data_IF_408570647586
#
_entry.id   IF_408570647586
#
_cell.length_a   1.000
_cell.length_b   1.000
_cell.length_c   1.000
_cell.angle_alpha   90.00
_cell.angle_beta   90.00
_cell.angle_gamma   90.00
#
_symmetry.space_group_name_H-M   'P 1'
#
loop_
_entity.id
_entity.type
_entity.pdbx_description
1 polymer ?
#
# COMPACT_ATOMS: atom_id res chain seq x y z
N UNK A 1 -28.46 0.25 -6.02
CA UNK A 1 -28.59 -0.85 -7.27
C UNK A 1 -27.93 -2.09 -6.36
N UNK A 2 -29.03 -3.33 -7.28
CA UNK A 2 -28.91 -4.31 -6.80
C UNK A 2 -27.05 -5.20 -7.04
N UNK A 3 -27.20 -5.74 -6.43
CA UNK A 3 -25.73 -6.80 -6.85
C UNK A 3 -25.24 -7.82 -8.22
N UNK A 4 -24.91 -7.55 -8.85
CA UNK A 4 -25.01 -8.47 -10.86
C UNK A 4 -24.12 -9.22 -9.93
N UNK A 5 -22.98 -8.90 -9.80
CA UNK A 5 -21.76 -10.24 -9.69
C UNK A 5 -20.78 -9.89 -7.97
N UNK A 6 -20.65 -10.85 -7.29
CA UNK A 6 -19.84 -10.92 -6.30
C UNK A 6 -18.31 -11.35 -6.55
N UNK A 7 -17.99 -11.66 -8.15
CA UNK A 7 -16.99 -12.35 -8.49
C UNK A 7 -15.92 -12.89 -7.39
N UNK A 8 -16.59 -14.08 -6.63
CA UNK A 8 -16.16 -14.41 -5.43
C UNK A 8 -14.82 -14.82 -5.65
N UNK A 9 -14.57 -15.71 -7.12
CA UNK A 9 -13.21 -16.11 -7.39
C UNK A 9 -11.83 -14.74 -7.29
N UNK A 10 -12.36 -13.96 -7.32
CA UNK A 10 -11.08 -12.57 -6.83
C UNK A 10 -11.63 -11.88 -5.77
N UNK A 11 -12.30 -11.68 -5.46
CA UNK A 11 -13.16 -10.73 -3.75
C UNK A 11 -13.17 -11.77 -2.68
N UNK A 12 -13.05 -13.32 -2.76
CA UNK A 12 -13.69 -14.15 -1.59
C UNK A 12 -14.91 -14.19 -1.02
N UNK A 13 -15.31 -13.00 -1.90
CA UNK A 13 -17.17 -12.27 -1.33
C UNK A 13 -18.25 -13.76 -1.92
N UNK A 14 -18.88 -13.99 -0.66
CA UNK A 14 -20.23 -14.85 -0.75
C UNK A 14 -21.63 -14.27 0.18
N UNK A 15 -22.23 -14.87 -0.95
CA UNK A 15 -23.99 -13.90 -0.46
C UNK A 15 -23.75 -13.87 0.95
N UNK A 16 -23.72 -14.67 2.02
CA UNK A 16 -23.65 -14.28 3.04
C UNK A 16 -22.70 -13.47 3.74
N UNK A 17 -21.77 -13.11 3.21
CA UNK A 17 -20.67 -11.84 3.44
C UNK A 17 -21.78 -10.83 3.72
N UNK A 18 -22.24 -10.68 2.93
CA UNK A 18 -23.40 -9.32 2.61
C UNK A 18 -24.84 -9.20 3.67
N UNK A 19 -24.99 -10.18 4.00
CA UNK A 19 -26.30 -10.20 5.47
C UNK A 19 -26.39 -9.06 6.17
N UNK A 20 -25.12 -8.93 6.81
CA UNK A 20 -24.95 -8.03 7.85
C UNK A 20 -23.81 -7.35 7.83
N UNK A 21 -23.21 -6.67 6.39
CA UNK A 21 -21.86 -6.21 5.98
C UNK A 21 -22.32 -4.51 6.32
N UNK A 22 -21.04 -3.70 6.82
CA UNK A 22 -20.95 -2.63 7.20
C UNK A 22 -21.20 -2.26 5.94
N UNK A 23 -22.52 -1.05 6.44
CA UNK A 23 -22.74 -0.22 5.20
C UNK A 23 -21.31 0.30 4.62
N UNK A 24 -21.41 1.11 3.14
CA UNK A 24 -20.55 1.57 2.29
C UNK A 24 -19.90 2.66 2.85
N UNK A 25 -20.88 3.97 3.26
CA UNK A 25 -20.84 5.15 3.77
C UNK A 25 -19.60 5.01 5.22
N UNK A 26 -20.10 3.92 6.03
CA UNK A 26 -19.70 3.92 7.34
C UNK A 26 -18.00 3.33 6.88
N UNK A 27 -17.68 2.25 6.56
CA UNK A 27 -16.57 1.38 5.98
C UNK A 27 -15.48 2.50 5.40
N UNK A 28 -16.23 3.17 4.51
CA UNK A 28 -15.31 3.92 3.52
C UNK A 28 -14.80 5.17 4.46
N UNK A 29 -16.04 5.81 5.52
CA UNK A 29 -15.56 6.55 6.76
C UNK A 29 -14.24 6.77 7.43
N UNK A 30 -14.63 5.24 8.03
CA UNK A 30 -13.87 4.65 8.64
C UNK A 30 -12.24 4.31 7.90
N UNK A 31 -11.97 3.95 6.88
CA UNK A 31 -10.72 3.70 5.95
C UNK A 31 -10.29 5.19 5.56
N UNK A 32 -10.77 6.49 5.37
CA UNK A 32 -10.38 7.70 5.15
C UNK A 32 -9.92 7.73 6.23
N UNK A 33 -10.59 8.17 7.72
CA UNK A 33 -9.96 7.92 9.10
C UNK A 33 -8.46 7.31 8.95
N UNK A 34 -8.39 6.03 8.63
CA UNK A 34 -7.30 5.08 9.03
C UNK A 34 -6.02 5.92 7.97
N UNK A 35 -6.39 6.21 7.22
CA UNK A 35 -5.72 6.31 5.76
C UNK A 35 -5.00 8.20 6.12
N UNK A 36 -5.63 8.97 6.95
CA UNK A 36 -5.61 10.51 7.32
C UNK A 36 -3.67 10.44 7.84
N UNK A 37 -3.19 11.84 6.91
CA UNK A 37 -1.57 11.55 7.42
C UNK A 37 -1.04 10.29 7.40
N UNK A 38 -0.72 9.35 6.47
CA UNK A 38 -0.18 8.34 6.18
C UNK A 38 0.02 7.57 5.07
N UNK A 39 1.61 7.08 5.04
CA UNK A 39 1.59 6.46 3.37
C UNK A 39 1.06 4.87 3.64
N UNK A 40 0.66 5.19 2.29
CA UNK A 40 -0.25 3.73 1.74
C UNK A 40 0.54 3.25 0.52
N UNK A 41 0.64 1.69 1.39
CA UNK A 41 1.25 1.08 0.45
C UNK A 41 0.70 -0.19 -0.26
N UNK A 42 0.49 -0.33 -1.56
CA UNK A 42 -0.45 -1.62 -1.84
C UNK A 42 0.15 -2.23 -3.55
N UNK A 43 -0.60 -2.47 -4.33
CA UNK A 43 -0.63 -2.88 -5.14
C UNK A 43 -1.56 -3.10 -6.35
N UNK A 44 -1.09 -2.49 -7.29
CA UNK A 44 -2.22 -1.25 -8.33
C UNK A 44 -3.49 -0.81 -7.00
N UNK A 45 -3.02 0.20 -6.43
CA UNK A 45 -4.12 0.25 -5.09
C UNK A 45 -4.78 1.67 -5.87
N UNK A 46 -4.70 2.37 -7.06
CA UNK A 46 -5.43 3.16 -7.69
C UNK A 46 -6.73 3.04 -8.02
N UNK A 47 -6.67 1.62 -8.04
CA UNK A 47 -8.29 0.92 -8.14
C UNK A 47 -8.78 0.73 -7.00
N UNK A 48 -8.58 0.26 -5.71
CA UNK A 48 -9.08 0.73 -4.72
C UNK A 48 -9.70 2.10 -4.25
N UNK A 49 -8.50 3.42 -4.63
CA UNK A 49 -8.92 4.39 -4.59
C UNK A 49 -10.24 4.85 -5.23
N UNK A 50 -10.10 4.41 -6.41
CA UNK A 50 -11.67 4.84 -7.54
C UNK A 50 -12.39 4.01 -7.12
N UNK A 51 -12.56 2.79 -6.24
CA UNK A 51 -13.41 2.05 -5.66
C UNK A 51 -13.96 3.14 -4.77
N UNK A 52 -13.34 3.60 -3.70
CA UNK A 52 -13.25 4.14 -2.30
C UNK A 52 -14.34 5.56 -3.26
N UNK A 53 -13.96 6.38 -4.19
CA UNK A 53 -14.06 8.09 -4.52
C UNK A 53 -13.29 8.60 -3.26
N UNK A 54 -11.66 7.81 -3.12
CA UNK A 54 -10.81 8.73 -2.37
C UNK A 54 -9.57 9.23 -3.05
N UNK A 55 -9.07 10.65 -2.76
CA UNK A 55 -7.92 11.11 -3.35
C UNK A 55 -6.80 10.98 -2.07
N UNK A 56 -6.16 9.98 -2.47
CA UNK A 56 -4.66 10.17 -1.32
C UNK A 56 -3.62 11.30 -2.01
N UNK A 57 -3.14 11.59 -1.67
CA UNK A 57 -1.62 12.57 -1.79
C UNK A 57 -0.85 11.64 -2.84
N UNK A 58 -0.30 11.95 -4.09
CA UNK A 58 0.81 10.51 -4.76
C UNK A 58 1.63 10.31 -4.10
N UNK A 59 2.20 12.22 -3.32
CA UNK A 59 3.35 11.55 -2.81
C UNK A 59 3.58 10.74 -1.60
N UNK A 60 2.31 10.41 -1.02
CA UNK A 60 2.26 9.67 -0.15
C UNK A 60 1.87 8.17 -0.34
N UNK A 61 1.67 7.74 -1.68
CA UNK A 61 1.14 6.23 -2.27
C UNK A 61 2.62 5.73 -2.74
N UNK A 62 3.10 4.64 -2.10
CA UNK A 62 3.91 3.68 -2.59
C UNK A 62 3.01 2.46 -3.32
N UNK A 63 2.94 2.30 -4.70
CA UNK A 63 2.75 1.48 -5.43
C UNK A 63 3.23 0.17 -5.96
N UNK A 64 3.64 -1.00 -5.20
CA UNK A 64 4.38 -1.60 -5.60
C UNK A 64 4.22 -2.73 -6.90
N UNK A 65 3.32 -2.35 -8.15
CA UNK A 65 3.06 -2.77 -9.38
C UNK A 65 3.75 -1.38 -10.35
N UNK A 66 3.97 -0.26 -9.53
CA UNK A 66 4.11 0.32 -10.46
C UNK A 66 5.71 0.68 -10.47
N UNK A 67 6.32 0.06 -9.56
CA UNK A 67 8.09 0.40 -8.92
C UNK A 67 8.60 -0.32 -9.65
N UNK A 68 10.00 0.56 -10.31
CA UNK A 68 10.43 -0.25 -11.14
C UNK A 68 11.80 -1.17 -10.20
N UNK A 69 11.83 -0.82 -9.07
CA UNK A 69 12.88 -1.67 -8.05
C UNK A 69 12.56 -2.56 -8.21
N UNK A 70 11.64 -3.42 -7.50
CA UNK A 70 10.93 -5.02 -7.58
C UNK A 70 10.91 -5.56 -9.03
N UNK A 71 10.86 -5.04 -9.92
CA UNK A 71 10.61 -5.64 -11.54
C UNK A 71 12.56 -5.61 -11.58
N UNK A 72 13.64 -4.91 -10.83
CA UNK A 72 15.29 -5.10 -10.84
C UNK A 72 15.41 -6.56 -10.80
N UNK A 73 14.95 -6.41 -9.32
CA UNK A 73 14.66 -7.42 -8.28
C UNK A 73 14.65 -8.96 -8.44
N UNK A 74 13.38 -8.81 -8.90
CA UNK A 74 12.78 -9.79 -9.68
C UNK A 74 13.87 -10.61 -10.98
N UNK A 75 14.17 -9.71 -11.38
CA UNK A 75 14.85 -10.51 -12.66
C UNK A 75 13.85 -10.28 -14.01
N UNK A 76 12.86 -9.30 -14.14
CA UNK A 76 11.41 -9.05 -14.99
C UNK A 76 11.36 -7.75 -15.31
N UNK A 77 12.34 -6.95 -15.46
CA UNK A 77 12.59 -5.64 -16.13
C UNK A 77 11.99 -5.12 -17.36
N UNK A 78 11.63 -6.31 -18.51
CA UNK A 78 11.05 -5.78 -19.72
C UNK A 78 9.52 -5.74 -19.02
N UNK A 79 9.19 -6.11 -18.02
CA UNK A 79 7.26 -5.68 -17.98
C UNK A 79 6.70 -4.82 -17.50
N UNK A 80 6.07 -4.29 -18.06
CA UNK A 80 5.28 -2.59 -17.05
C UNK A 80 5.34 -2.90 -15.89
N UNK A 81 3.88 -4.21 -15.63
CA UNK A 81 3.77 -4.69 -14.96
C UNK A 81 3.72 -5.76 -14.64
N UNK A 82 3.76 -5.64 -13.00
CA UNK A 82 3.96 -7.33 -12.50
C UNK A 82 3.16 -7.40 -11.46
N UNK A 83 2.27 -8.42 -11.73
CA UNK A 83 1.54 -9.54 -10.77
C UNK A 83 2.11 -9.29 -9.35
N UNK A 84 1.61 -8.88 -8.41
CA UNK A 84 1.35 -9.46 -6.98
C UNK A 84 2.51 -10.68 -6.61
N UNK A 85 1.21 -11.89 -7.13
CA UNK A 85 1.47 -13.22 -7.21
C UNK A 85 2.76 -13.10 -7.70
N UNK A 86 3.56 -13.26 -9.21
CA UNK A 86 4.71 -13.16 -9.24
C UNK A 86 5.68 -12.59 -8.68
N UNK A 87 5.33 -11.21 -8.09
CA UNK A 87 6.82 -10.74 -6.98
C UNK A 87 6.54 -11.62 -5.91
N UNK A 88 5.23 -11.75 -5.25
CA UNK A 88 5.25 -12.61 -3.54
C UNK A 88 6.16 -14.35 -3.95
N UNK A 89 6.43 -14.60 -5.22
CA UNK A 89 7.11 -16.21 -5.18
C UNK A 89 8.07 -15.69 -5.67
N UNK A 90 8.35 -15.05 -6.55
CA UNK A 90 10.05 -14.54 -6.92
C UNK A 90 10.75 -13.92 -5.51
N UNK A 91 10.80 -13.15 -4.86
CA UNK A 91 11.05 -12.39 -4.06
C UNK A 91 10.72 -12.95 -2.48
N UNK A 92 9.55 -13.23 -2.50
CA UNK A 92 9.01 -13.01 -0.49
C UNK A 92 9.04 -15.26 -0.65
N UNK A 93 9.36 -15.58 -1.83
CA UNK A 93 8.90 -17.36 -1.47
C UNK A 93 7.76 -17.38 -1.12
N UNK A 94 6.55 -17.00 -1.67
CA UNK A 94 4.80 -16.93 -0.69
C UNK A 94 4.41 -17.28 -2.37
N UNK A 95 3.36 -18.26 -1.95
CA UNK A 95 2.35 -18.33 -2.89
C UNK A 95 1.14 -18.14 -2.50
N UNK A 96 0.89 -17.31 -2.89
CA UNK A 96 -0.27 -16.31 -2.40
C UNK A 96 -1.67 -16.45 -4.00
N UNK A 97 -3.01 -16.01 -3.28
CA UNK A 97 -3.88 -16.17 -4.37
C UNK A 97 -4.32 -17.63 -5.04
N UNK A 98 -4.25 -18.89 -4.24
CA UNK A 98 -4.32 -20.10 -4.63
C UNK A 98 -5.76 -20.51 -3.82
N UNK A 99 -6.28 -19.66 -3.06
CA UNK A 99 -7.24 -20.50 -2.46
C UNK A 99 -8.53 -20.58 -3.51
N UNK A 100 -9.27 -22.16 -3.50
CA UNK A 100 -10.93 -22.34 -4.53
C UNK A 100 -11.60 -21.41 -3.99
N UNK A 101 -11.52 -20.73 -2.74
CA UNK A 101 -12.60 -19.49 -2.34
C UNK A 101 -12.90 -18.27 -2.44
N UNK A 102 -11.66 -17.63 -3.43
CA UNK A 102 -11.17 -16.41 -3.71
C UNK A 102 -10.11 -16.15 -2.98
N UNK A 103 -9.82 -14.87 -3.44
CA UNK A 103 -7.99 -13.98 -3.25
C UNK A 103 -8.44 -13.56 -1.67
N UNK A 104 -7.74 -13.77 -0.59
CA UNK A 104 -7.72 -12.88 0.72
C UNK A 104 -7.26 -11.27 0.81
N UNK A 105 -7.86 -10.47 1.43
CA UNK A 105 -7.67 -9.24 1.22
C UNK A 105 -6.36 -8.87 2.27
N UNK A 106 -5.94 -9.21 2.87
CA UNK A 106 -5.42 -9.56 4.03
C UNK A 106 -3.95 -9.82 3.90
N UNK A 107 -4.06 -11.59 2.89
CA UNK A 107 -2.87 -11.88 2.02
C UNK A 107 -2.06 -11.09 1.40
N UNK A 108 -2.82 -10.64 0.61
CA UNK A 108 -2.17 -9.54 -0.64
C UNK A 108 -2.24 -8.32 0.15
N UNK A 109 -2.66 -7.59 1.21
CA UNK A 109 -1.72 -6.06 1.55
C UNK A 109 -0.67 -6.65 2.13
N UNK A 110 -0.62 -7.62 2.80
CA UNK A 110 1.03 -8.23 4.11
C UNK A 110 1.51 -8.56 2.67
N UNK A 111 1.46 -8.80 1.72
CA UNK A 111 2.63 -9.63 0.59
C UNK A 111 2.42 -7.97 -0.37
N UNK A 112 1.83 -6.98 -0.44
CA UNK A 112 2.40 -5.70 -0.66
C UNK A 112 3.59 -4.88 0.46
N UNK A 113 2.67 -4.89 1.05
CA UNK A 113 3.97 -4.71 2.34
C UNK A 113 5.46 -4.97 2.79
N UNK A 114 5.22 -6.83 2.56
CA UNK A 114 6.46 -7.31 2.56
C UNK A 114 7.53 -6.75 1.65
N UNK A 115 6.91 -6.77 -0.20
CA UNK A 115 7.55 -6.36 -0.90
C UNK A 115 7.90 -4.72 -0.94
N UNK A 116 7.31 -3.87 -0.43
CA UNK A 116 7.53 -2.81 0.06
C UNK A 116 8.80 -2.78 0.28
N UNK A 117 8.93 -3.49 1.53
CA UNK A 117 10.26 -3.37 2.70
C UNK A 117 11.61 -4.08 2.29
N UNK A 118 11.25 -4.48 1.27
CA UNK A 118 12.31 -5.16 0.17
C UNK A 118 13.15 -3.98 -0.30
N UNK A 119 12.80 -3.03 -0.96
CA UNK A 119 12.97 -1.71 -1.42
C UNK A 119 12.79 -0.59 -0.68
N UNK A 120 12.07 -0.83 0.58
CA UNK A 120 12.28 0.75 0.86
C UNK A 120 13.10 1.90 1.26
N UNK A 121 14.59 1.55 1.87
CA UNK A 121 15.81 2.48 1.73
C UNK A 121 15.53 3.18 0.56
N UNK A 122 15.77 2.65 -1.01
CA UNK A 122 16.46 2.84 -1.80
C UNK A 122 14.82 3.63 -2.77
N UNK A 123 13.67 3.35 -2.74
CA UNK A 123 12.89 3.38 -2.70
C UNK A 123 12.12 5.28 -2.31
N UNK A 124 12.36 5.80 -0.41
CA UNK A 124 12.29 6.55 0.26
C UNK A 124 13.68 7.39 -0.26
N UNK A 125 14.56 7.27 -0.69
CA UNK A 125 15.98 8.36 -1.24
C UNK A 125 15.28 8.22 -2.59
N UNK A 126 15.29 7.83 -3.55
CA UNK A 126 14.88 8.23 -4.67
C UNK A 126 13.21 8.81 -4.70
N UNK A 127 12.54 9.00 -3.83
CA UNK A 127 11.54 9.98 -3.50
C UNK A 127 11.97 11.57 -2.52
N UNK A 128 13.05 11.62 -2.26
CA UNK A 128 13.94 12.27 -1.05
C UNK A 128 14.72 13.11 -2.32
N UNK A 129 14.93 12.81 -3.15
CA UNK A 129 16.19 13.47 -4.13
C UNK A 129 15.01 14.53 -5.42
N UNK A 130 14.07 13.64 -5.59
CA UNK A 130 13.14 14.17 -6.67
C UNK A 130 12.57 15.44 -6.54
N UNK A 131 12.36 15.25 -4.85
CA UNK A 131 12.22 16.76 -4.14
C UNK A 131 13.28 17.77 -4.26
N UNK A 132 13.94 17.89 -4.53
CA UNK A 132 15.27 19.04 -4.44
C UNK A 132 14.24 20.37 -4.89
N UNK A 133 14.66 21.57 -3.45
CA UNK A 133 14.07 22.27 -2.93
C UNK A 133 13.30 23.46 -3.97
N UNK A 134 11.90 23.94 -3.51
CA UNK A 134 11.12 25.49 -3.48
C UNK A 134 11.56 25.01 -1.89
N UNK A 135 11.55 26.69 -1.41
CA UNK A 135 12.20 26.92 -0.20
C UNK A 135 11.03 26.35 1.20
N UNK A 136 11.08 25.49 2.11
CA UNK A 136 10.22 25.03 2.75
C UNK A 136 9.42 25.94 4.17
N UNK A 137 7.96 26.17 3.78
CA UNK A 137 7.13 26.62 5.21
C UNK A 137 7.25 26.10 6.11
N UNK A 138 7.86 26.43 7.49
CA UNK A 138 8.26 26.08 8.88
C UNK A 138 6.85 25.04 9.31
N UNK A 139 6.03 25.14 8.93
CA UNK A 139 4.87 24.35 9.61
C UNK A 139 4.53 22.86 8.90
N UNK A 140 5.04 22.05 8.33
CA UNK A 140 4.54 20.96 7.49
C UNK A 140 5.10 19.58 7.86
N UNK A 141 5.83 19.10 8.81
CA UNK A 141 6.83 17.79 8.89
C UNK A 141 7.29 17.02 9.61
N UNK A 142 6.54 17.74 11.31
CA UNK A 142 6.95 17.17 12.45
C UNK A 142 5.31 15.81 12.58
N UNK A 143 4.55 15.75 12.17
CA UNK A 143 3.73 14.49 12.44
C UNK A 143 3.72 13.42 12.63
N UNK A 144 4.72 12.81 10.89
CA UNK A 144 4.77 11.73 11.09
C UNK A 144 5.34 10.71 11.43
N UNK A 145 6.47 11.05 12.83
CA UNK A 145 6.71 10.82 13.61
C UNK A 145 6.54 10.41 15.10
N UNK A 146 5.00 10.52 14.80
CA UNK A 146 4.80 10.81 16.45
C UNK A 146 3.81 9.20 16.66
N UNK A 147 4.00 8.48 15.80
CA UNK A 147 2.82 7.10 16.22
C UNK A 147 3.97 5.93 16.74
N UNK A 148 2.58 5.35 17.25
CA UNK A 148 3.43 4.25 18.74
C UNK A 148 4.07 2.80 18.26
N UNK A 149 4.41 3.10 17.09
CA UNK A 149 4.59 2.00 16.19
C UNK A 149 6.57 2.02 15.98
N UNK A 150 6.86 3.11 16.25
CA UNK A 150 8.33 3.45 16.07
C UNK A 150 9.03 3.20 17.31
N UNK A 151 10.39 2.86 17.28
CA UNK A 151 11.14 2.46 18.76
C UNK A 151 11.85 4.51 18.90
N UNK A 152 11.45 4.59 20.16
CA UNK A 152 12.15 5.86 21.04
C UNK A 152 13.39 5.92 20.41
N UNK A 153 14.24 5.04 19.95
CA UNK A 153 16.23 5.55 19.67
C UNK A 153 15.88 6.28 17.97
N UNK A 154 15.18 6.47 17.50
CA UNK A 154 15.01 6.99 15.82
C UNK A 154 14.60 8.68 15.91
N UNK A 155 14.57 8.67 17.45
CA UNK A 155 14.95 10.74 17.46
C UNK A 155 16.55 10.78 17.15
N UNK A 156 16.95 11.69 15.79
CA UNK A 156 17.67 12.34 15.83
C UNK A 156 18.27 12.28 16.90
N UNK A 157 19.89 11.87 17.14
CA UNK A 157 20.77 12.30 17.35
C UNK A 157 21.60 13.87 17.55
N UNK A 158 21.01 14.56 18.38
CA UNK A 158 21.47 16.09 19.05
C UNK A 158 23.19 15.97 18.52
N UNK A 159 23.53 16.54 16.96
CA UNK A 159 25.49 16.47 17.56
C UNK A 159 25.32 18.07 18.14
N UNK A 160 26.50 17.64 19.01
CA UNK A 160 26.91 18.68 20.03
C UNK A 160 27.42 19.87 20.08
N UNK A 161 27.35 20.75 19.89
CA UNK A 161 28.49 22.06 20.73
C UNK A 161 28.04 22.75 21.64
#
# INVERSE_FOLDING_TARGET
MPVINLRTRWSGIQRHHLRNATPFTEAREEIIHILEGKVVVGHSIYNDFEALDVLHPCHMVRDTCTTRLLGRLAGVQKRRFVSLRVLAHKLLNRTIQVSRGGHCSVEDARAALDLYKLVEDEWEHELRDDRAPEKPSFASSNHFMQDQYWPNNISLAKRAA
#
